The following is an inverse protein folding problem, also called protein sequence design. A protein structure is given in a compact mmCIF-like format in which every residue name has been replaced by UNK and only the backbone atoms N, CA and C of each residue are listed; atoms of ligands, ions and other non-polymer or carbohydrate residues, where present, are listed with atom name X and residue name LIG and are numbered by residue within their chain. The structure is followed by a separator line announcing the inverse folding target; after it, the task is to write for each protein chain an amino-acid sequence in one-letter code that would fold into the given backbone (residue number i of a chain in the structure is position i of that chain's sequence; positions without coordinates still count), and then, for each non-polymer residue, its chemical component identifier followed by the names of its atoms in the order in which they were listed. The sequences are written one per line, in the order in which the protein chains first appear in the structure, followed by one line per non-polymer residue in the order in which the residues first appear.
data_IF_169704997361
#
_entry.id   IF_169704997361
#
_cell.length_a   1.000
_cell.length_b   1.000
_cell.length_c   1.000
_cell.angle_alpha   90.00
_cell.angle_beta   90.00
_cell.angle_gamma   90.00
#
_symmetry.space_group_name_H-M   'P 1'
#
loop_
_entity.id
_entity.type
_entity.pdbx_description
1 polymer ?
#
# COMPACT_ATOMS: atom_id res chain seq x y z
N UNK A 1 -28.45 -13.79 -20.12
CA UNK A 1 -27.42 -15.11 -19.68
C UNK A 1 -27.98 -16.00 -18.79
N UNK A 2 -28.08 -17.26 -19.03
CA UNK A 2 -28.69 -18.09 -18.03
C UNK A 2 -27.90 -18.51 -17.11
N UNK A 3 -28.29 -18.26 -15.90
CA UNK A 3 -27.30 -17.97 -14.82
C UNK A 3 -26.92 -19.58 -13.81
N UNK A 4 -28.06 -20.46 -15.05
CA UNK A 4 -27.61 -21.97 -14.00
C UNK A 4 -26.17 -22.56 -15.90
N UNK A 5 -25.97 -21.98 -16.54
CA UNK A 5 -24.96 -21.80 -17.67
C UNK A 5 -24.01 -21.42 -17.26
N UNK A 6 -23.77 -20.39 -16.67
CA UNK A 6 -22.93 -19.35 -16.49
C UNK A 6 -21.69 -19.47 -15.17
N UNK A 7 -20.36 -19.86 -15.64
CA UNK A 7 -19.30 -19.15 -14.74
C UNK A 7 -19.52 -18.18 -14.05
N UNK A 8 -19.06 -18.23 -12.38
CA UNK A 8 -18.52 -16.85 -11.95
C UNK A 8 -17.27 -15.88 -12.29
N UNK A 9 -16.39 -16.15 -13.46
CA UNK A 9 -15.61 -15.79 -14.37
C UNK A 9 -16.02 -15.04 -15.61
N UNK A 10 -17.15 -16.06 -16.27
CA UNK A 10 -17.73 -14.96 -17.46
C UNK A 10 -18.95 -14.51 -16.82
N UNK A 11 -18.94 -14.03 -15.81
CA UNK A 11 -19.99 -12.90 -15.31
C UNK A 11 -18.85 -11.82 -15.06
N UNK A 12 -17.93 -12.57 -14.58
CA UNK A 12 -17.25 -11.22 -14.10
C UNK A 12 -16.46 -10.88 -14.94
N UNK A 13 -16.05 -11.61 -16.21
CA UNK A 13 -15.60 -10.77 -17.52
C UNK A 13 -16.86 -9.49 -18.56
N UNK A 14 -17.38 -10.62 -18.33
CA UNK A 14 -18.67 -9.70 -19.16
C UNK A 14 -19.39 -8.67 -18.19
N UNK A 15 -19.07 -8.37 -16.88
CA UNK A 15 -19.10 -7.01 -16.24
C UNK A 15 -18.00 -6.10 -16.56
N UNK A 16 -16.63 -6.86 -16.79
CA UNK A 16 -16.06 -5.98 -17.06
C UNK A 16 -15.30 -5.35 -18.19
N UNK A 17 -16.07 -5.97 -19.09
CA UNK A 17 -15.78 -6.00 -20.65
C UNK A 17 -14.53 -6.62 -21.33
N UNK A 18 -13.61 -6.98 -20.15
CA UNK A 18 -12.63 -7.66 -20.57
C UNK A 18 -12.23 -8.98 -20.04
N UNK A 19 -11.26 -9.80 -20.77
CA UNK A 19 -10.65 -11.01 -20.09
C UNK A 19 -9.95 -10.97 -18.77
N UNK A 20 -10.50 -11.39 -18.15
CA UNK A 20 -10.04 -11.18 -16.67
C UNK A 20 -8.27 -11.93 -16.43
N UNK A 21 -7.34 -11.38 -16.32
CA UNK A 21 -6.28 -11.82 -16.89
C UNK A 21 -5.37 -12.67 -15.31
N UNK A 22 -5.14 -13.92 -15.30
CA UNK A 22 -4.47 -14.76 -14.58
C UNK A 22 -3.48 -14.10 -14.10
N UNK A 23 -3.10 -13.91 -12.53
CA UNK A 23 -2.18 -13.50 -12.16
C UNK A 23 -0.79 -13.74 -12.79
N UNK A 24 0.36 -13.05 -13.26
CA UNK A 24 1.72 -13.68 -13.60
C UNK A 24 2.88 -13.93 -11.90
N UNK A 25 2.54 -14.98 -11.99
CA UNK A 25 3.54 -15.49 -10.71
C UNK A 25 5.22 -15.69 -11.34
N UNK A 26 6.23 -15.31 -11.31
CA UNK A 26 7.33 -15.50 -11.42
C UNK A 26 7.97 -15.52 -10.57
N UNK A 27 9.67 -16.76 -10.43
CA UNK A 27 10.05 -17.32 -9.46
C UNK A 27 10.41 -15.54 -9.05
N UNK A 28 10.49 -15.46 -8.10
CA UNK A 28 10.76 -14.19 -7.43
C UNK A 28 12.42 -15.10 -6.56
N UNK A 29 13.49 -14.10 -7.06
CA UNK A 29 14.83 -13.81 -5.93
C UNK A 29 14.44 -13.64 -4.80
N UNK A 30 14.50 -13.90 -3.64
CA UNK A 30 13.97 -13.67 -2.14
C UNK A 30 15.68 -13.81 -1.66
N UNK A 31 15.81 -12.05 -1.70
CA UNK A 31 17.41 -12.19 -0.71
C UNK A 31 16.98 -12.40 0.68
N UNK A 32 18.45 -12.96 1.30
CA UNK A 32 17.73 -13.21 2.55
C UNK A 32 18.43 -11.65 3.74
N UNK A 33 18.51 -10.47 2.69
CA UNK A 33 18.61 -9.15 3.51
C UNK A 33 17.33 -8.86 4.14
N UNK A 34 17.56 -8.38 5.53
CA UNK A 34 16.11 -8.03 5.65
C UNK A 34 15.90 -6.44 5.50
N UNK A 35 15.17 -5.84 4.95
CA UNK A 35 14.65 -4.52 4.15
C UNK A 35 14.29 -3.94 5.32
N UNK A 36 12.98 -4.53 5.68
CA UNK A 36 12.09 -3.77 7.03
C UNK A 36 11.82 -4.53 8.18
N UNK A 37 12.13 -3.72 9.55
CA UNK A 37 11.72 -5.00 10.92
C UNK A 37 11.38 -4.36 11.82
N UNK A 38 10.54 -4.52 12.46
CA UNK A 38 9.70 -4.02 13.76
C UNK A 38 9.68 -4.90 15.05
N UNK A 39 10.58 -4.36 15.95
CA UNK A 39 10.68 -5.42 16.95
C UNK A 39 10.15 -4.60 18.78
N UNK A 40 9.65 -5.95 18.92
CA UNK A 40 8.97 -5.31 20.86
C UNK A 40 8.10 -3.70 20.54
N UNK A 41 7.11 -3.42 19.47
CA UNK A 41 6.66 -2.40 19.24
C UNK A 41 4.97 -2.48 20.35
N UNK A 42 5.15 -1.44 21.27
CA UNK A 42 3.81 -1.35 21.85
C UNK A 42 3.50 0.39 21.27
N UNK A 43 2.11 0.12 21.55
CA UNK A 43 1.15 0.93 21.24
C UNK A 43 -0.13 1.27 22.15
N UNK A 44 -0.05 1.99 22.63
CA UNK A 44 -1.43 2.15 23.89
C UNK A 44 -2.20 2.97 22.56
N UNK A 45 -3.54 2.54 23.24
CA UNK A 45 -4.85 2.99 22.08
C UNK A 45 -5.02 4.80 22.71
N UNK A 46 -5.30 5.46 21.75
CA UNK A 46 -5.13 7.17 21.70
C UNK A 46 -6.91 7.26 21.88
N UNK A 47 -7.30 6.30 21.97
CA UNK A 47 -8.90 6.47 21.79
C UNK A 47 -9.89 5.37 22.49
N UNK A 48 -11.42 5.96 22.67
CA UNK A 48 -11.85 4.51 24.04
C UNK A 48 -12.01 3.21 22.77
N UNK A 49 -12.58 3.52 21.53
CA UNK A 49 -12.58 2.44 20.73
C UNK A 49 -10.97 2.13 19.29
N UNK A 50 -9.91 2.38 19.91
CA UNK A 50 -8.94 2.56 19.44
C UNK A 50 -7.91 1.06 19.92
N UNK A 51 -7.28 -0.28 19.43
CA UNK A 51 -6.93 -1.01 19.89
C UNK A 51 -5.60 -0.98 20.70
N UNK A 52 -4.90 -1.22 21.34
CA UNK A 52 -3.81 -1.27 21.62
C UNK A 52 -2.67 -2.16 21.39
N UNK A 53 -1.37 -1.92 20.93
CA UNK A 53 -0.54 -2.67 20.05
C UNK A 53 0.22 -3.12 21.19
N UNK A 54 -0.29 -4.56 20.92
CA UNK A 54 1.09 -4.92 22.10
C UNK A 54 2.39 -6.10 21.49
N UNK A 55 3.91 -5.99 21.63
CA UNK A 55 5.23 -6.69 21.48
C UNK A 55 4.77 -7.38 20.14
N UNK A 56 4.72 -6.34 19.37
CA UNK A 56 4.58 -6.58 17.70
C UNK A 56 6.01 -6.77 17.33
N UNK A 57 5.94 -7.83 16.64
CA UNK A 57 7.51 -8.48 16.14
C UNK A 57 7.11 -8.74 14.44
N UNK A 58 8.02 -7.95 13.76
CA UNK A 58 7.84 -8.53 12.14
C UNK A 58 8.65 -8.21 11.63
N UNK A 59 9.42 -8.83 10.65
CA UNK A 59 10.64 -8.58 9.57
C UNK A 59 9.75 -9.16 8.21
N UNK A 60 10.59 -8.44 6.97
CA UNK A 60 10.15 -8.55 5.61
C UNK A 60 11.62 -8.37 4.83
N UNK A 61 12.17 -9.16 3.66
CA UNK A 61 13.15 -9.67 3.67
C UNK A 61 12.75 -8.44 1.98
N UNK A 62 13.98 -8.02 0.97
CA UNK A 62 13.93 -7.64 -0.12
C UNK A 62 13.21 -9.08 -1.29
N UNK A 63 12.28 -8.66 -1.90
CA UNK A 63 11.77 -9.48 -2.80
C UNK A 63 10.67 -10.29 -2.08
N UNK A 64 10.55 -10.24 -0.94
CA UNK A 64 9.09 -10.44 -0.28
C UNK A 64 8.19 -9.63 0.12
N UNK A 65 7.03 -10.34 0.27
CA UNK A 65 5.88 -9.91 0.43
C UNK A 65 5.23 -10.87 1.60
N UNK A 66 5.11 -9.84 2.98
CA UNK A 66 4.79 -10.29 4.31
C UNK A 66 3.14 -9.81 4.14
N UNK A 67 2.45 -10.52 4.03
CA UNK A 67 0.76 -10.68 5.03
C UNK A 67 0.80 -10.62 6.05
N UNK A 68 0.04 -9.25 6.34
CA UNK A 68 -1.07 -9.56 8.08
C UNK A 68 -2.47 -9.58 7.64
N UNK A 69 -2.98 -11.04 7.95
CA UNK A 69 -4.36 -10.91 7.63
C UNK A 69 -4.89 -10.97 8.83
N UNK A 70 -6.12 -10.06 9.13
CA UNK A 70 -7.28 -9.81 10.11
C UNK A 70 -8.62 -9.20 9.83
N UNK A 71 -9.64 -9.25 10.91
CA UNK A 71 -10.89 -9.53 10.68
C UNK A 71 -10.79 -7.30 11.31
N UNK A 72 -11.69 -6.86 10.89
CA UNK A 72 -11.57 -4.99 10.94
C UNK A 72 -11.71 -5.01 12.03
N UNK A 73 -10.86 -4.27 12.99
CA UNK A 73 -10.82 -3.61 14.51
C UNK A 73 -10.22 -4.21 15.46
N UNK A 74 -8.89 -4.91 14.90
CA UNK A 74 -7.94 -5.99 15.58
C UNK A 74 -7.19 -5.07 15.80
N UNK A 75 -6.54 -3.85 15.24
CA UNK A 75 -4.96 -3.25 15.23
C UNK A 75 -4.75 -3.29 14.01
N UNK A 76 -5.20 -3.20 12.82
CA UNK A 76 -4.41 -2.90 11.26
C UNK A 76 -4.04 -1.71 11.42
N UNK A 77 -5.40 -0.08 11.51
CA UNK A 77 -5.17 0.77 11.18
C UNK A 77 -4.06 1.12 12.57
N UNK A 78 -3.78 1.09 13.39
CA UNK A 78 -3.33 1.78 14.28
C UNK A 78 -1.84 1.29 13.99
N UNK A 79 -1.47 -0.15 13.43
CA UNK A 79 -0.24 -0.87 13.02
C UNK A 79 -0.01 0.12 11.70
N UNK A 80 -0.56 0.01 11.09
CA UNK A 80 -0.59 1.25 9.39
C UNK A 80 -0.16 2.17 9.90
N UNK A 81 -0.68 3.11 11.00
CA UNK A 81 -0.35 4.75 11.25
C UNK A 81 1.08 4.55 12.09
N UNK A 82 1.17 3.58 12.73
CA UNK A 82 2.92 3.79 13.63
C UNK A 82 3.40 3.20 12.24
N UNK A 83 3.59 2.37 11.30
CA UNK A 83 4.10 1.99 10.31
C UNK A 83 4.37 3.39 8.93
N UNK A 84 3.39 4.09 9.04
CA UNK A 84 3.60 4.91 8.16
C UNK A 84 4.78 6.26 8.35
N UNK A 85 4.81 6.26 10.06
CA UNK A 85 5.36 7.36 10.29
C UNK A 85 4.37 8.41 10.91
N UNK A 86 2.71 8.27 11.00
CA UNK A 86 1.83 9.04 11.24
C UNK A 86 1.82 9.75 12.85
N UNK A 87 1.93 8.40 13.20
CA UNK A 87 2.72 7.68 14.70
C UNK A 87 3.81 7.21 15.19
N UNK A 88 4.90 8.25 15.92
CA UNK A 88 5.51 7.56 16.28
C UNK A 88 5.72 6.83 17.33
N UNK A 89 6.64 5.17 16.94
CA UNK A 89 6.86 4.79 18.23
C UNK A 89 7.65 4.98 19.23
N UNK A 90 7.72 4.36 20.76
CA UNK A 90 8.08 4.72 21.88
C UNK A 90 9.76 5.31 21.72
N UNK A 91 10.34 4.08 20.76
CA UNK A 91 11.65 4.33 21.24
C UNK A 91 12.17 3.93 19.94
N UNK A 92 13.32 4.87 19.30
CA UNK A 92 14.05 4.72 17.88
C UNK A 92 13.74 3.65 17.30
N UNK A 93 14.28 2.82 18.40
CA UNK A 93 15.24 1.27 17.34
C UNK A 93 14.05 0.07 17.28
N UNK A 94 12.90 0.45 17.75
CA UNK A 94 11.97 -0.43 17.55
C UNK A 94 11.24 -0.50 16.08
N UNK A 95 11.29 0.03 15.18
CA UNK A 95 11.36 0.56 13.47
C UNK A 95 12.77 0.45 13.00
N UNK A 96 12.76 -0.53 12.46
CA UNK A 96 14.25 -0.47 11.25
C UNK A 96 14.15 -0.94 10.03
N UNK A 97 14.83 0.30 8.91
CA UNK A 97 15.06 0.04 7.73
C UNK A 97 16.34 -0.15 7.46
N UNK A 98 16.82 -1.43 6.84
CA UNK A 98 17.94 -1.74 7.00
C UNK A 98 19.07 -1.55 7.90
N UNK A 99 18.51 -2.22 9.23
CA UNK A 99 19.36 -1.94 10.31
C UNK A 99 19.56 -0.16 11.33
N UNK A 100 18.92 0.46 10.06
CA UNK A 100 18.73 2.02 10.34
C UNK A 100 17.40 2.19 11.31
N UNK A 101 17.73 2.60 12.68
CA UNK A 101 16.65 2.97 13.37
C UNK A 101 15.76 3.90 12.91
N UNK A 102 14.27 4.08 12.73
CA UNK A 102 13.35 4.72 12.32
C UNK A 102 12.09 5.49 12.93
N UNK A 103 11.45 4.59 14.04
CA UNK A 103 10.59 4.35 14.66
C UNK A 103 10.28 6.20 15.18
N UNK A 104 11.12 7.44 15.38
CA UNK A 104 11.07 8.66 15.39
C UNK A 104 11.07 9.52 14.11
N UNK A 105 11.30 8.89 12.90
CA UNK A 105 10.79 9.62 11.73
C UNK A 105 9.37 9.96 11.28
N UNK A 106 9.63 10.80 10.86
CA UNK A 106 7.74 11.27 10.64
C UNK A 106 7.15 10.56 8.94
N UNK A 107 6.21 10.52 8.25
CA UNK A 107 5.62 10.37 6.89
C UNK A 107 6.92 10.92 5.99
N UNK A 108 7.32 12.06 5.67
CA UNK A 108 8.26 12.91 5.16
C UNK A 108 9.11 12.62 4.66
N UNK A 109 9.47 12.19 6.00
CA UNK A 109 11.41 11.53 6.23
C UNK A 109 11.39 9.79 6.14
N UNK A 110 10.25 9.33 6.34
CA UNK A 110 10.29 8.16 5.34
C UNK A 110 10.24 7.52 4.43
N UNK A 111 9.35 8.89 3.90
CA UNK A 111 9.27 8.67 2.17
C UNK A 111 10.81 8.77 1.34
N UNK A 112 11.51 9.88 1.87
CA UNK A 112 12.50 10.38 1.69
C UNK A 112 13.85 8.94 1.64
N UNK A 113 13.36 8.29 2.81
CA UNK A 113 14.50 6.99 2.83
C UNK A 113 14.05 5.87 2.05
N UNK A 114 12.87 5.99 1.52
CA UNK A 114 12.16 4.99 0.48
C UNK A 114 11.17 3.80 0.75
N UNK A 115 10.68 4.81 1.91
CA UNK A 115 9.22 3.65 2.55
C UNK A 115 7.73 4.51 1.96
N UNK A 116 7.32 3.56 1.02
CA UNK A 116 5.57 4.51 0.74
C UNK A 116 4.56 3.95 1.31
N UNK A 117 3.72 4.73 1.60
CA UNK A 117 2.43 3.87 2.35
C UNK A 117 1.28 4.29 1.91
N UNK A 118 0.61 3.21 1.67
CA UNK A 118 -1.21 3.55 1.09
C UNK A 118 -1.82 2.94 1.45
N UNK A 119 -2.76 3.93 2.51
CA UNK A 119 -4.10 3.99 3.55
C UNK A 119 -4.73 2.85 2.92
N UNK A 120 -5.69 2.64 3.75
CA UNK A 120 -7.25 1.96 3.37
C UNK A 120 -8.12 3.28 3.13
N UNK A 121 -8.15 4.21 3.51
CA UNK A 121 -8.94 5.23 3.19
C UNK A 121 -8.54 5.89 1.81
N UNK A 122 -9.11 6.08 1.02
CA UNK A 122 -8.97 6.74 0.00
C UNK A 122 -8.94 8.33 -0.08
N UNK A 123 -10.25 8.53 0.11
CA UNK A 123 -10.69 10.55 0.52
C UNK A 123 -10.19 11.01 1.81
N UNK A 124 -9.14 11.73 1.97
CA UNK A 124 -8.88 12.72 2.97
C UNK A 124 -8.01 12.35 3.56
N UNK A 125 -7.50 10.81 3.44
CA UNK A 125 -6.15 10.37 3.90
C UNK A 125 -5.03 10.37 2.41
N UNK A 126 -5.63 9.22 1.63
CA UNK A 126 -4.49 9.18 0.76
C UNK A 126 -4.56 9.94 -0.15
N UNK A 127 -5.39 10.79 -0.32
CA UNK A 127 -5.98 12.43 -1.34
C UNK A 127 -6.73 13.12 -0.83
N UNK A 128 -6.74 14.24 -1.33
CA UNK A 128 -7.49 15.77 -0.91
C UNK A 128 -8.82 15.07 -2.21
N UNK A 129 -9.78 14.91 -1.84
CA UNK A 129 -11.02 14.97 -2.68
C UNK A 129 -11.43 15.93 -3.92
N UNK A 130 -11.33 17.16 -3.35
CA UNK A 130 -11.18 18.62 -3.54
C UNK A 130 -10.62 19.28 -4.51
N UNK A 131 -9.20 18.41 -4.85
CA UNK A 131 -7.92 18.34 -5.40
C UNK A 131 -7.46 17.96 -6.74
N UNK A 132 -7.28 18.38 -7.81
CA UNK A 132 -7.50 17.91 -8.78
C UNK A 132 -6.11 16.87 -8.49
N UNK A 133 -5.65 15.81 -9.80
CA UNK A 133 -4.91 15.04 -9.87
C UNK A 133 -3.36 15.27 -9.52
N UNK A 134 -2.71 16.40 -10.40
CA UNK A 134 -1.69 17.57 -10.69
C UNK A 134 -1.67 17.49 -8.98
N UNK A 135 -2.23 18.43 -8.27
CA UNK A 135 -2.46 18.90 -6.99
C UNK A 135 -2.50 17.72 -5.98
N UNK A 136 -2.69 16.83 -6.22
CA UNK A 136 -2.75 15.75 -5.10
C UNK A 136 -1.06 14.75 -5.43
N UNK A 137 -0.88 15.47 -7.03
CA UNK A 137 0.59 14.74 -6.81
C UNK A 137 1.68 15.42 -6.35
N UNK A 138 1.42 16.73 -6.55
CA UNK A 138 2.18 17.71 -5.82
C UNK A 138 2.53 17.21 -4.03
N UNK A 139 1.31 17.12 -3.43
CA UNK A 139 1.80 16.98 -2.23
C UNK A 139 2.18 15.64 -1.74
N UNK A 140 2.19 14.67 -2.33
CA UNK A 140 3.22 13.27 -2.55
C UNK A 140 4.35 13.72 -2.43
N UNK A 141 4.75 14.43 -3.31
CA UNK A 141 6.10 14.87 -3.65
C UNK A 141 6.87 15.90 -3.07
N UNK A 142 6.12 16.78 -2.24
CA UNK A 142 6.44 17.65 -1.47
C UNK A 142 7.77 17.89 -1.00
N UNK A 143 7.74 16.06 0.07
CA UNK A 143 9.09 16.43 0.73
C UNK A 143 10.71 16.38 -0.42
N UNK A 144 10.50 16.13 -1.83
CA UNK A 144 11.51 15.89 -2.90
C UNK A 144 12.04 18.01 -3.15
N UNK A 145 10.69 18.28 -3.02
CA UNK A 145 11.08 20.20 -3.34
C UNK A 145 11.24 20.62 -1.57
N UNK A 146 11.11 20.38 -0.60
CA UNK A 146 11.50 20.89 0.56
C UNK A 146 12.76 21.02 0.96
N UNK A 147 13.45 20.60 0.66
CA UNK A 147 15.19 20.51 1.21
C UNK A 147 16.12 21.49 0.04
N UNK A 148 15.68 22.20 -1.03
CA UNK A 148 15.84 23.35 -1.58
C UNK A 148 15.83 24.23 -1.23
N UNK A 149 17.17 25.20 -0.91
CA UNK A 149 17.51 26.52 -0.58
C UNK A 149 16.21 27.35 -1.49
N UNK A 150 15.63 26.92 -2.62
CA UNK A 150 15.15 28.07 -3.22
C UNK A 150 13.40 26.82 -3.59
N UNK A 151 12.77 26.51 -2.32
CA UNK A 151 11.77 25.75 -2.48
C UNK A 151 10.59 26.87 -2.96
N UNK A 152 10.47 27.56 -2.69
CA UNK A 152 9.72 28.94 -3.11
C UNK A 152 9.59 29.22 -4.54
N UNK A 153 10.95 29.28 -5.18
CA UNK A 153 11.02 29.14 -6.50
C UNK A 153 10.47 28.18 -7.55
N UNK A 154 10.72 26.39 -6.77
CA UNK A 154 10.22 25.26 -6.83
C UNK A 154 8.56 24.89 -6.38
N UNK A 155 8.22 25.99 -6.12
CA UNK A 155 6.35 26.00 -5.56
C UNK A 155 6.18 27.05 -6.29
N UNK A 156 6.16 27.41 -7.19
CA UNK A 156 5.77 28.85 -8.15
C UNK A 156 6.17 27.86 -9.51
N UNK A 157 7.33 27.36 -9.30
CA UNK A 157 7.94 26.64 -11.06
C UNK A 157 7.21 25.25 -11.32
N UNK A 158 6.69 24.90 -10.31
CA UNK A 158 6.62 23.13 -10.44
C UNK A 158 4.89 23.02 -10.72
N UNK A 159 3.83 23.65 -10.69
CA UNK A 159 2.26 23.13 -11.48
C UNK A 159 3.23 22.31 -12.68
N UNK A 160 3.28 22.99 -13.83
CA UNK A 160 3.66 22.09 -15.38
C UNK A 160 4.23 20.07 -14.49
N UNK A 161 5.07 20.64 -13.80
CA UNK A 161 5.78 19.73 -13.50
C UNK A 161 5.05 18.58 -13.00
N UNK A 162 4.35 18.84 -12.02
CA UNK A 162 3.24 18.07 -11.37
C UNK A 162 1.81 17.41 -12.15
N UNK A 163 1.72 18.32 -12.96
CA UNK A 163 0.53 17.57 -14.23
C UNK A 163 1.61 16.90 -15.34
N UNK A 164 2.77 16.94 -15.46
CA UNK A 164 3.29 15.89 -16.73
C UNK A 164 3.44 14.63 -15.72
N UNK A 165 3.92 14.91 -14.23
CA UNK A 165 4.22 13.55 -13.59
C UNK A 165 2.81 12.90 -13.67
N UNK A 166 1.52 13.58 -13.30
CA UNK A 166 0.26 13.53 -12.69
C UNK A 166 0.12 12.70 -14.21
N UNK A 167 -0.13 13.30 -15.16
CA UNK A 167 -0.09 12.33 -16.63
C UNK A 167 0.83 10.87 -16.76
N UNK A 168 1.50 11.23 -16.47
CA UNK A 168 2.28 9.55 -16.27
C UNK A 168 1.73 8.68 -15.58
N UNK A 169 1.39 9.23 -14.51
CA UNK A 169 0.66 8.26 -13.57
C UNK A 169 -0.95 7.59 -13.80
N UNK A 170 -1.58 8.33 -14.66
CA UNK A 170 -2.70 8.19 -14.96
C UNK A 170 -2.73 7.31 -16.19
N UNK A 171 -1.65 7.79 -17.02
CA UNK A 171 -1.17 6.86 -18.59
C UNK A 171 -0.87 5.67 -17.97
N UNK A 172 0.06 5.24 -17.09
CA UNK A 172 1.29 4.04 -16.90
C UNK A 172 0.30 2.95 -16.35
N UNK A 173 -0.81 3.36 -15.54
CA UNK A 173 -1.66 2.83 -14.21
C UNK A 173 -3.22 2.54 -14.90
N UNK A 174 -3.33 2.83 -16.30
CA UNK A 174 -4.79 2.66 -17.10
C UNK A 174 -6.02 3.33 -16.42
N UNK A 175 -5.64 4.50 -15.84
CA UNK A 175 -6.71 5.56 -15.01
C UNK A 175 -7.59 6.02 -15.85
N UNK A 176 -8.75 6.02 -15.60
CA UNK A 176 -9.73 6.59 -16.41
C UNK A 176 -10.24 7.80 -16.02
N UNK A 177 -9.57 8.35 -16.69
CA UNK A 177 -10.60 10.15 -16.34
C UNK A 177 -11.63 10.50 -17.11
N UNK A 178 -12.68 11.64 -16.72
CA UNK A 178 -13.24 11.84 -17.49
C UNK A 178 -12.12 13.23 -18.59
N UNK A 179 -11.41 14.06 -17.73
CA UNK A 179 -10.59 14.66 -18.52
C UNK A 179 -9.34 14.89 -18.29
N UNK A 180 -8.44 15.77 -18.26
CA UNK A 180 -6.58 15.63 -18.42
C UNK A 180 -6.50 15.79 -17.26
N UNK A 181 -6.80 16.10 -16.12
CA UNK A 181 -6.42 16.74 -15.11
C UNK A 181 -7.82 17.15 -13.89
N UNK A 182 -8.88 16.35 -13.66
CA UNK A 182 -9.78 16.06 -12.70
C UNK A 182 -9.63 16.37 -11.46
N UNK A 183 -10.57 16.24 -10.42
CA UNK A 183 -10.64 16.50 -8.97
C UNK A 183 -10.21 14.91 -8.55
N UNK A 184 -9.98 14.75 -7.83
CA UNK A 184 -9.77 13.09 -6.97
C UNK A 184 -10.93 12.58 -6.86
N UNK A 185 -12.42 13.76 -6.50
CA UNK A 185 -13.61 13.32 -6.20
C UNK A 185 -14.40 12.80 -7.78
N UNK A 186 -13.84 12.99 -8.85
CA UNK A 186 -14.56 12.23 -10.03
C UNK A 186 -14.27 11.41 -10.62
N UNK A 187 -12.95 10.76 -10.11
CA UNK A 187 -12.64 9.58 -10.16
C UNK A 187 -13.63 8.36 -9.94
N UNK A 188 -14.01 7.47 -10.13
CA UNK A 188 -14.45 5.84 -9.56
C UNK A 188 -13.66 5.20 -8.79
N UNK A 189 -13.72 4.61 -7.26
CA UNK A 189 -13.18 4.26 -6.19
C UNK A 189 -11.97 3.42 -6.81
N UNK A 190 -11.96 2.16 -8.07
CA UNK A 190 -11.41 1.50 -8.59
C UNK A 190 -10.08 2.80 -9.40
N UNK A 191 -10.55 3.76 -10.42
CA UNK A 191 -9.56 4.21 -11.03
C UNK A 191 -8.70 5.74 -9.89
N UNK A 192 -9.21 5.69 -8.79
CA UNK A 192 -8.61 6.53 -8.15
C UNK A 192 -7.63 5.73 -6.97
N UNK A 193 -8.15 4.82 -7.01
CA UNK A 193 -7.02 3.99 -6.34
C UNK A 193 -6.18 3.24 -7.05
N UNK A 194 -5.93 3.25 -8.46
CA UNK A 194 -5.24 2.77 -9.68
C UNK A 194 -4.05 3.96 -9.11
N UNK A 195 -5.00 5.11 -9.12
CA UNK A 195 -3.61 6.66 -9.02
C UNK A 195 -3.11 6.85 -7.83
N UNK A 196 -3.79 6.16 -6.86
CA UNK A 196 -2.69 6.48 -5.03
C UNK A 196 -2.10 5.61 -5.57
N UNK A 197 -2.04 4.00 -6.10
CA UNK A 197 -1.18 3.04 -6.16
C UNK A 197 -0.10 3.73 -6.89
N UNK A 198 -0.20 4.62 -8.48
CA UNK A 198 0.67 4.38 -9.44
C UNK A 198 1.31 5.56 -8.85
N UNK A 199 0.91 6.66 -7.99
CA UNK A 199 1.72 7.73 -7.52
C UNK A 199 2.60 7.09 -6.54
N UNK A 200 2.27 6.81 -5.55
CA UNK A 200 3.50 5.98 -4.55
C UNK A 200 3.88 5.17 -5.04
N UNK A 201 4.06 4.36 -5.80
CA UNK A 201 5.03 3.41 -6.54
C UNK A 201 5.75 4.10 -7.31
N UNK A 202 5.75 5.06 -8.26
CA UNK A 202 6.58 6.22 -8.89
C UNK A 202 7.81 6.87 -8.10
N UNK A 203 7.37 6.49 -7.22
CA UNK A 203 8.62 6.98 -6.46
C UNK A 203 9.54 6.14 -5.91
N UNK A 204 9.90 4.81 -6.38
CA UNK A 204 10.35 3.66 -6.73
C UNK A 204 10.65 3.38 -5.05
N UNK A 205 10.00 3.24 -4.42
CA UNK A 205 9.76 2.90 -2.75
C UNK A 205 11.24 1.38 -2.84
N UNK A 206 11.73 1.22 -1.39
CA UNK A 206 12.53 0.81 -1.15
C UNK A 206 11.60 -0.42 -0.59
N UNK A 207 10.47 -0.20 0.55
CA UNK A 207 9.50 -0.72 0.87
C UNK A 207 8.35 0.11 0.88
N UNK A 208 7.11 -0.90 0.55
CA UNK A 208 5.80 -0.48 0.46
C UNK A 208 4.83 -1.34 1.26
N UNK A 209 4.10 -0.86 1.72
CA UNK A 209 3.03 -0.73 2.75
C UNK A 209 1.65 -0.96 2.53
N UNK A 210 0.80 -1.26 2.41
CA UNK A 210 -0.72 -1.33 1.81
C UNK A 210 -1.29 -2.26 2.77
N UNK A 211 -2.29 -0.90 3.01
CA UNK A 211 -3.90 -1.48 4.03
C UNK A 211 -4.68 -1.49 2.75
N UNK A 212 -5.45 -2.21 2.93
CA UNK A 212 -6.71 -3.01 2.02
C UNK A 212 -6.75 -2.55 0.61
N UNK A 213 -5.33 -2.87 -0.27
CA UNK A 213 -5.39 -2.20 -1.68
C UNK A 213 -6.54 -2.43 -2.15
N UNK A 214 -6.82 -3.89 -2.43
CA UNK A 214 -8.10 -3.95 -3.38
C UNK A 214 -9.63 -3.58 -2.49
N UNK A 215 -9.81 -2.71 -1.30
CA UNK A 215 -11.09 -3.07 -1.16
C UNK A 215 -11.93 -1.99 -1.59
N UNK A 216 -13.36 -2.59 -2.02
CA UNK A 216 -14.32 -1.79 -2.74
C UNK A 216 -14.05 -1.16 -3.84
N UNK A 217 -13.25 -2.05 -4.75
CA UNK A 217 -13.09 -1.89 -6.01
C UNK A 217 -13.42 -3.18 -6.87
N UNK A 218 -13.79 -3.14 -8.47
CA UNK A 218 -14.00 -3.55 -9.20
C UNK A 218 -13.13 -5.17 -10.02
N UNK A 219 -13.47 -6.26 -10.16
CA UNK A 219 -12.50 -7.48 -10.12
C UNK A 219 -11.49 -6.91 -11.14
N UNK A 220 -11.65 -6.59 -12.05
CA UNK A 220 -10.55 -6.05 -13.18
C UNK A 220 -9.45 -4.71 -12.29
N UNK A 221 -9.62 -3.85 -11.44
CA UNK A 221 -9.24 -3.23 -10.59
C UNK A 221 -8.42 -3.91 -9.66
N UNK A 222 -8.75 -5.00 -9.38
CA UNK A 222 -8.15 -5.91 -8.18
C UNK A 222 -7.10 -6.53 -8.99
N UNK A 223 -7.66 -7.07 -9.52
CA UNK A 223 -6.37 -8.18 -10.58
C UNK A 223 -5.40 -7.34 -11.02
N UNK A 224 -5.21 -6.19 -11.43
CA UNK A 224 -4.24 -5.00 -11.38
C UNK A 224 -3.26 -4.36 -10.69
N UNK A 225 -4.28 -4.19 -9.40
CA UNK A 225 -3.60 -3.75 -7.95
C UNK A 225 -3.02 -5.26 -7.78
N UNK A 226 -3.13 -6.56 -7.50
CA UNK A 226 -2.37 -7.15 -7.02
C UNK A 226 -1.30 -7.91 -8.32
N UNK A 227 -1.35 -7.75 -9.44
CA UNK A 227 -0.29 -8.05 -10.61
C UNK A 227 0.88 -6.65 -9.88
N UNK A 228 0.10 -5.73 -9.77
CA UNK A 228 1.71 -4.59 -9.62
C UNK A 228 2.13 -4.68 -8.31
N UNK A 229 1.55 -5.43 -6.97
CA UNK A 229 2.10 -5.78 -5.77
C UNK A 229 3.75 -6.68 -6.00
N UNK A 230 2.94 -7.90 -6.96
CA UNK A 230 3.95 -9.07 -7.28
C UNK A 230 5.31 -8.53 -8.13
N UNK A 231 4.80 -7.60 -9.11
CA UNK A 231 5.97 -6.83 -9.84
C UNK A 231 6.56 -6.14 -9.11
N UNK A 232 6.55 -5.30 -7.83
CA UNK A 232 7.17 -4.86 -7.02
C UNK A 232 8.31 -5.90 -6.27
N UNK A 233 7.42 -7.26 -5.91
CA UNK A 233 8.38 -8.41 -4.78
C UNK A 233 9.19 -8.62 -5.83
N UNK A 234 8.67 -8.61 -7.02
CA UNK A 234 9.78 -9.25 -8.17
C UNK A 234 10.77 -8.27 -8.89
N UNK A 235 10.76 -7.08 -8.72
CA UNK A 235 11.88 -6.04 -8.59
C UNK A 235 13.03 -6.11 -7.83
N UNK A 236 12.54 -6.61 -6.48
CA UNK A 236 13.33 -6.83 -5.32
C UNK A 236 13.07 -6.08 -4.36
N UNK A 237 12.06 -5.61 -4.31
CA UNK A 237 11.01 -4.32 -3.36
C UNK A 237 10.51 -5.36 -2.56
N UNK A 238 10.79 -4.94 -0.69
CA UNK A 238 10.02 -5.77 0.10
C UNK A 238 8.74 -4.95 -0.02
N UNK A 239 7.52 -5.82 0.67
CA UNK A 239 6.27 -5.67 0.64
C UNK A 239 5.44 -5.89 1.77
N UNK A 240 4.74 -5.10 2.74
CA UNK A 240 3.87 -5.51 3.96
C UNK A 240 2.65 -5.22 3.19
N UNK A 241 1.65 -6.17 3.28
CA UNK A 241 0.22 -6.46 2.62
C UNK A 241 -0.71 -6.63 3.80
N UNK A 242 -1.47 -5.73 4.24
CA UNK A 242 -2.11 -5.77 5.37
C UNK A 242 -3.87 -5.93 4.68
N UNK A 243 -4.20 -6.97 5.03
CA UNK A 243 -5.74 -7.13 4.35
C UNK A 243 -6.33 -8.06 5.16
N UNK A 244 -7.49 -7.82 4.68
CA UNK A 244 -8.88 -8.79 5.30
C UNK A 244 -9.22 -9.92 4.61
N UNK A 245 -8.92 -10.17 3.21
CA UNK A 245 -8.93 -10.67 2.07
C UNK A 245 -8.18 -12.17 2.56
N UNK A 246 -8.68 -12.99 3.15
CA UNK A 246 -7.68 -14.35 2.95
C UNK A 246 -7.35 -14.75 1.67
N UNK A 247 -8.25 -14.51 0.55
CA UNK A 247 -7.89 -15.32 -0.44
C UNK A 247 -6.59 -13.94 -1.52
N UNK A 248 -6.85 -12.72 -0.69
CA UNK A 248 -6.02 -12.14 -1.59
C UNK A 248 -4.36 -12.17 -1.04
N UNK A 249 -4.46 -12.39 0.88
CA UNK A 249 -3.40 -12.68 1.50
C UNK A 249 -2.05 -14.05 0.82
N UNK A 250 -3.05 -14.85 0.61
CA UNK A 250 -2.71 -16.08 0.65
C UNK A 250 -2.55 -16.41 -1.22
N UNK A 251 -2.90 -15.56 -2.01
CA UNK A 251 -2.83 -14.97 -3.32
C UNK A 251 -1.32 -14.31 -3.43
N UNK A 252 -1.25 -13.70 -2.69
CA UNK A 252 -0.03 -12.54 -3.16
C UNK A 252 1.06 -12.75 -2.24
N UNK A 253 1.15 -13.28 -0.86
CA UNK A 253 2.23 -13.26 0.20
C UNK A 253 3.06 -14.95 0.03
N UNK A 254 4.10 -14.47 0.60
CA UNK A 254 5.55 -15.81 0.56
C UNK A 254 5.30 -16.16 2.27
N UNK A 255 5.05 -14.90 3.23
CA UNK A 255 4.75 -15.46 4.56
C UNK A 255 3.83 -14.34 5.18
N UNK A 256 3.08 -15.29 6.16
CA UNK A 256 1.90 -14.76 6.74
C UNK A 256 1.68 -14.66 8.17
N UNK A 257 1.51 -13.45 8.66
CA UNK A 257 0.82 -13.49 10.24
C UNK A 257 -0.78 -12.93 10.14
N UNK A 258 -1.31 -12.94 11.58
CA UNK A 258 -2.49 -12.73 12.00
C UNK A 258 -2.38 -11.99 13.01
N UNK A 259 -3.48 -10.73 12.53
CA UNK A 259 -3.19 -9.65 13.64
C UNK A 259 -4.75 -9.79 15.15
N UNK A 260 -4.56 -9.97 15.58
CA UNK A 260 -5.78 -10.34 16.49
C UNK A 260 -6.08 -9.48 17.88
N UNK A 261 -6.96 -8.40 18.34
CA UNK A 261 -6.66 -7.55 19.68
C UNK A 261 -5.40 -6.87 20.08
N UNK A 262 -4.86 -6.23 18.86
CA UNK A 262 -3.62 -5.73 18.70
C UNK A 262 -2.45 -6.89 19.34
N UNK A 263 -2.32 -8.11 19.08
CA UNK A 263 -1.15 -8.78 19.05
C UNK A 263 -0.75 -9.27 17.27
N UNK A 264 0.43 -9.64 17.47
CA UNK A 264 0.67 -10.33 15.72
C UNK A 264 1.00 -12.02 16.38
N UNK A 265 0.54 -13.37 15.45
CA UNK A 265 0.67 -14.75 15.63
C UNK A 265 2.60 -14.48 15.31
N UNK A 266 3.05 -15.75 15.22
CA UNK A 266 4.34 -16.04 14.48
C UNK A 266 4.15 -16.18 12.94
N UNK A 267 5.07 -15.68 12.62
CA UNK A 267 4.95 -15.62 10.91
C UNK A 267 5.33 -16.96 9.94
N UNK A 268 4.20 -17.45 9.74
CA UNK A 268 4.18 -18.80 8.43
C UNK A 268 4.80 -18.50 7.17
N UNK A 269 5.64 -19.49 6.72
CA UNK A 269 5.83 -19.71 5.34
C UNK A 269 4.21 -20.39 4.70
N UNK A 270 3.51 -19.43 3.77
CA UNK A 270 2.06 -19.52 3.28
C UNK A 270 1.97 -20.94 2.48
N UNK A 271 3.33 -21.51 2.36
CA UNK A 271 3.14 -22.80 1.85
C UNK A 271 2.53 -24.11 2.50
N UNK A 272 2.76 -23.62 4.27
CA UNK A 272 2.92 -24.77 5.29
C UNK A 272 1.36 -24.55 6.13
N UNK A 273 0.69 -23.86 5.51
CA UNK A 273 -0.48 -23.21 6.14
C UNK A 273 -1.71 -23.31 5.20
N UNK A 274 -2.62 -23.29 5.85
CA UNK A 274 -4.36 -23.24 4.87
C UNK A 274 -4.73 -22.51 5.62
N UNK A 275 -5.86 -21.81 5.00
CA UNK A 275 -7.08 -21.00 5.31
C UNK A 275 -7.66 -21.27 6.35
N UNK A 276 -7.67 -22.82 7.07
CA UNK A 276 -8.37 -23.64 7.99
C UNK A 276 -7.72 -23.59 9.09
N UNK A 277 -6.31 -23.48 9.24
CA UNK A 277 -5.07 -23.23 10.39
C UNK A 277 -5.16 -21.80 11.27
#
# INVERSE_FOLDING_TARGET
IDAKKTTTNFLAETMVGKKITELKKAIRSKSKKIAFEVKNLDKLKDHEFGISLRNINLQVNYGEILGVAGIAGNGQVELMEILSGEINSKDNDQILLEKIPIGKTNINERRKLGIETIPEERTFHATVPNLTLSENTFLTYFFKYSNTKSWITNLLNNPQNSLDESKKIVKNNDVRCPETNPLASQLSGGNLQKFILGRSLANNPKVAIFSQPTWGVDIGAATAIRQKLLDLSQSGKAVILISQDLEEIFELSDKICVINEGVLSEIFDVREITATD
#
